data_IF_808976688032
#
_entry.id   IF_808976688032
#
_cell.length_a   1.000
_cell.length_b   1.000
_cell.length_c   1.000
_cell.angle_alpha   90.00
_cell.angle_beta   90.00
_cell.angle_gamma   90.00
#
_symmetry.space_group_name_H-M   'P 1'
#
loop_
_entity.id
_entity.type
_entity.pdbx_description
1 polymer ?
#
# COMPACT_ATOMS: atom_id res chain seq x y z
N UNK A 1 -0.88 17.62 0.85
CA UNK A 1 -0.48 17.66 -0.30
C UNK A 1 -0.47 18.80 -0.96
N UNK A 2 0.39 19.74 -1.82
CA UNK A 2 -0.06 20.30 -2.48
C UNK A 2 1.40 20.74 -3.72
N UNK A 3 1.31 19.80 -4.17
CA UNK A 3 2.37 18.95 -5.39
C UNK A 3 2.10 18.57 -5.83
N UNK A 4 0.41 18.17 -6.60
CA UNK A 4 -0.05 16.96 -7.51
C UNK A 4 0.52 17.42 -9.20
N UNK A 5 0.83 16.09 -10.18
CA UNK A 5 1.51 16.82 -11.18
C UNK A 5 0.06 16.52 -12.44
N UNK A 6 0.15 17.19 -13.43
CA UNK A 6 -1.00 16.52 -13.90
C UNK A 6 -0.68 15.53 -15.20
N UNK A 7 0.30 15.01 -14.63
CA UNK A 7 1.19 13.48 -15.54
C UNK A 7 0.31 12.09 -15.09
N UNK A 8 -0.56 11.51 -15.85
CA UNK A 8 -1.09 10.27 -15.86
C UNK A 8 0.12 9.37 -16.65
N UNK A 9 -0.04 8.17 -16.11
CA UNK A 9 0.78 7.08 -16.49
C UNK A 9 -0.76 5.58 -16.66
N UNK A 10 -0.44 4.86 -17.57
CA UNK A 10 -1.15 3.84 -17.56
C UNK A 10 0.24 2.59 -18.17
N UNK A 11 0.25 1.62 -17.43
CA UNK A 11 0.44 0.27 -18.31
C UNK A 11 -0.11 -0.39 -18.13
N UNK A 12 -0.12 -1.29 -19.42
CA UNK A 12 -1.15 -1.99 -19.86
C UNK A 12 -0.26 -3.26 -20.51
N UNK A 13 -0.02 -4.48 -19.82
CA UNK A 13 1.32 -5.64 -19.96
C UNK A 13 2.16 -5.55 -18.77
N UNK A 14 3.45 -5.37 -19.53
CA UNK A 14 4.59 -5.50 -18.67
C UNK A 14 5.36 -3.53 -18.73
N UNK A 15 5.81 -3.06 -18.08
CA UNK A 15 6.40 -2.27 -18.12
C UNK A 15 7.03 -1.63 -16.76
N UNK A 16 8.04 -0.74 -16.94
CA UNK A 16 8.83 0.31 -15.78
C UNK A 16 8.31 1.63 -15.89
N UNK A 17 8.35 2.42 -15.00
CA UNK A 17 8.28 3.67 -14.73
C UNK A 17 9.04 4.39 -13.93
N UNK A 18 9.91 5.62 -13.68
CA UNK A 18 10.39 6.18 -12.94
C UNK A 18 9.79 6.53 -11.94
N UNK A 19 10.46 6.77 -11.30
CA UNK A 19 10.18 7.28 -9.65
C UNK A 19 9.46 9.21 -9.62
N UNK A 20 8.63 9.89 -9.62
CA UNK A 20 8.40 11.16 -9.35
C UNK A 20 6.36 10.97 -8.87
N UNK A 21 6.59 12.44 -9.29
CA UNK A 21 4.85 12.92 -8.50
C UNK A 21 3.97 12.71 -9.88
N UNK A 22 3.38 12.25 -9.63
CA UNK A 22 2.03 11.65 -10.66
C UNK A 22 0.37 11.87 -10.34
N UNK A 23 -0.58 12.58 -11.08
CA UNK A 23 -1.47 12.40 -10.81
C UNK A 23 -2.41 10.97 -10.26
N UNK A 24 -2.42 10.41 -11.93
CA UNK A 24 -2.90 8.80 -11.56
C UNK A 24 -1.55 8.15 -11.84
N UNK A 25 -1.55 6.89 -11.33
CA UNK A 25 -0.65 5.91 -11.75
C UNK A 25 -1.61 4.63 -11.72
N UNK A 26 -1.88 4.04 -12.98
CA UNK A 26 -2.84 2.55 -13.28
C UNK A 26 -1.59 1.78 -14.15
N UNK A 27 -2.08 0.58 -13.31
CA UNK A 27 -0.66 -0.66 -13.94
C UNK A 27 -1.52 -1.95 -13.71
N UNK A 28 -2.25 -2.52 -15.28
CA UNK A 28 -2.90 -3.66 -15.63
C UNK A 28 -1.72 -4.44 -16.32
N UNK A 29 -1.67 -5.59 -15.23
CA UNK A 29 -0.50 -6.61 -15.34
C UNK A 29 0.63 -6.47 -14.74
N UNK A 30 1.87 -6.23 -15.33
CA UNK A 30 3.32 -6.39 -14.46
C UNK A 30 3.98 -4.71 -14.59
N UNK A 31 4.02 -4.06 -13.37
CA UNK A 31 4.71 -2.95 -13.62
C UNK A 31 5.54 -2.71 -12.07
N UNK A 32 6.23 -1.90 -12.40
CA UNK A 32 7.79 -1.88 -12.08
C UNK A 32 7.58 -0.33 -11.80
N UNK A 33 8.06 0.45 -10.70
CA UNK A 33 8.18 1.97 -10.41
C UNK A 33 9.62 2.42 -9.81
N UNK A 34 10.92 2.59 -10.04
CA UNK A 34 12.04 2.80 -10.15
C UNK A 34 12.59 3.68 -9.43
N UNK A 35 12.34 4.11 -7.77
CA UNK A 35 12.27 5.00 -7.19
C UNK A 35 11.04 5.29 -6.10
N UNK A 36 11.08 6.26 -5.66
CA UNK A 36 10.10 6.88 -5.10
C UNK A 36 8.89 7.46 -5.45
N UNK A 37 7.84 7.44 -5.24
CA UNK A 37 6.21 7.48 -6.51
C UNK A 37 5.49 8.24 -5.16
N UNK A 38 5.12 9.74 -5.51
CA UNK A 38 3.83 10.54 -4.86
C UNK A 38 3.17 10.38 -6.02
N UNK A 39 1.13 9.93 -5.88
CA UNK A 39 0.35 10.15 -6.35
C UNK A 39 -0.75 10.51 -5.97
N UNK A 40 -2.12 11.01 -6.95
CA UNK A 40 -3.20 11.07 -6.27
C UNK A 40 -3.87 9.38 -6.12
N UNK A 41 -3.77 8.89 -7.27
CA UNK A 41 -4.57 7.69 -7.19
C UNK A 41 -3.23 6.94 -8.01
N UNK A 42 -2.63 5.53 -7.20
CA UNK A 42 -2.56 4.23 -7.45
C UNK A 42 -3.11 3.39 -7.46
N UNK A 43 -3.42 2.47 -8.78
CA UNK A 43 -4.11 1.62 -9.14
C UNK A 43 -3.45 0.45 -9.92
N UNK A 44 -3.38 -0.77 -8.87
CA UNK A 44 -2.65 -2.16 -9.76
C UNK A 44 -3.83 -2.97 -9.80
N UNK A 45 -3.71 -3.54 -11.16
CA UNK A 45 -4.31 -4.78 -11.19
C UNK A 45 -3.28 -6.03 -11.67
N UNK A 46 -3.01 -6.95 -10.58
CA UNK A 46 -2.08 -7.83 -11.26
C UNK A 46 -1.22 -8.07 -10.48
N UNK A 47 0.71 -7.81 -10.94
CA UNK A 47 1.51 -7.52 -10.28
C UNK A 47 2.07 -6.16 -10.08
N UNK A 48 2.83 -5.42 -9.24
CA UNK A 48 3.18 -4.04 -9.03
C UNK A 48 4.56 -4.21 -7.88
N UNK A 49 5.46 -3.53 -8.51
CA UNK A 49 6.36 -2.95 -7.32
C UNK A 49 7.05 -1.69 -7.23
N UNK A 50 7.10 -1.17 -6.49
CA UNK A 50 7.70 -0.08 -6.29
C UNK A 50 8.88 -0.15 -5.25
N UNK A 51 10.17 0.54 -5.81
CA UNK A 51 11.62 0.47 -5.59
C UNK A 51 11.87 1.01 -4.49
N UNK A 52 10.91 2.18 -4.12
CA UNK A 52 11.06 3.50 -3.17
C UNK A 52 10.08 3.22 -2.14
N UNK A 53 9.80 4.81 -1.83
CA UNK A 53 8.85 4.96 -0.96
C UNK A 53 7.39 5.43 -1.24
N UNK A 54 6.04 4.96 -1.10
CA UNK A 54 4.91 4.89 -1.88
C UNK A 54 3.92 6.09 -1.08
N UNK A 55 3.71 7.48 -1.43
CA UNK A 55 2.78 8.44 -1.12
C UNK A 55 1.74 8.05 -1.65
N UNK A 56 0.31 8.22 -1.71
CA UNK A 56 -1.38 8.49 -2.25
C UNK A 56 -1.79 9.06 -1.81
N UNK A 57 -2.80 9.34 -2.37
CA UNK A 57 -4.43 9.41 -1.32
C UNK A 57 -4.78 8.77 -1.20
N UNK A 58 -5.54 8.15 -2.82
CA UNK A 58 -5.93 6.58 -2.89
C UNK A 58 -4.96 5.89 -2.85
N UNK A 59 -5.18 4.86 -2.86
CA UNK A 59 -4.02 3.55 -3.36
C UNK A 59 -4.83 2.32 -3.17
N UNK A 60 -4.98 1.66 -4.32
CA UNK A 60 -6.02 0.22 -4.50
C UNK A 60 -5.11 -0.59 -5.26
N UNK A 61 -4.87 -1.85 -5.57
CA UNK A 61 -4.30 -2.91 -5.40
C UNK A 61 -5.11 -4.44 -5.79
N UNK A 62 -5.37 -5.09 -6.50
CA UNK A 62 -5.56 -6.09 -6.61
C UNK A 62 -4.64 -7.27 -7.54
N UNK A 63 -4.07 -7.99 -6.92
CA UNK A 63 -3.07 -9.31 -7.19
C UNK A 63 -2.16 -9.22 -6.26
N UNK A 64 -0.80 -8.83 -6.71
CA UNK A 64 0.55 -8.76 -5.73
C UNK A 64 1.25 -7.34 -5.93
N UNK A 65 1.68 -7.26 -4.64
CA UNK A 65 2.15 -5.91 -4.58
C UNK A 65 2.92 -5.61 -3.52
N UNK A 66 4.23 -5.28 -4.00
CA UNK A 66 5.15 -4.89 -3.14
C UNK A 66 5.59 -3.37 -2.88
N UNK A 67 5.71 -3.02 -2.33
CA UNK A 67 6.74 -1.55 -1.78
C UNK A 67 7.89 -2.04 -1.03
N UNK A 68 8.88 -1.74 -1.46
CA UNK A 68 10.55 -1.83 -0.56
C UNK A 68 11.12 -0.83 0.72
N UNK A 69 10.00 0.57 0.37
CA UNK A 69 9.88 1.32 1.38
C UNK A 69 8.91 1.44 1.98
N UNK A 70 8.78 2.39 2.84
CA UNK A 70 7.48 2.85 3.83
C UNK A 70 6.52 3.34 2.49
N UNK A 71 4.70 3.01 3.09
CA UNK A 71 3.64 3.09 2.11
C UNK A 71 2.95 4.36 3.13
N UNK A 72 2.57 5.55 2.50
CA UNK A 72 1.71 6.34 2.94
C UNK A 72 0.65 6.48 2.15
N UNK A 73 -0.41 6.77 2.86
CA UNK A 73 -1.87 6.83 1.76
C UNK A 73 -3.14 7.34 2.93
N UNK A 74 -3.94 8.00 2.29
CA UNK A 74 -4.72 8.60 3.25
C UNK A 74 -6.21 7.15 3.04
N UNK A 75 -5.99 6.89 2.14
CA UNK A 75 -7.57 5.77 1.52
C UNK A 75 -6.36 4.59 1.11
N UNK A 76 -5.94 3.20 1.69
CA UNK A 76 -5.68 1.88 0.90
C UNK A 76 -6.53 0.64 0.95
N UNK A 77 -6.60 0.26 0.04
CA UNK A 77 -7.05 -0.96 -0.67
C UNK A 77 -6.54 -1.39 -1.13
N UNK A 78 -6.00 -3.08 -0.22
CA UNK A 78 -5.60 -3.94 -0.91
C UNK A 78 -6.11 -5.77 -1.26
N UNK A 79 -5.96 -6.40 -2.31
CA UNK A 79 -6.84 -7.65 -2.08
C UNK A 79 -5.34 -8.30 -2.90
N UNK A 80 -5.76 -9.38 -2.22
CA UNK A 80 -4.28 -10.44 -2.48
C UNK A 80 -3.21 -10.90 -1.95
N UNK A 81 -1.87 -10.73 -2.09
CA UNK A 81 -0.55 -10.34 -1.85
C UNK A 81 -0.09 -9.25 -1.51
N UNK A 82 -0.11 -8.43 -0.44
CA UNK A 82 0.37 -7.31 -0.10
C UNK A 82 1.34 -7.35 0.51
N UNK A 83 2.61 -6.94 0.32
CA UNK A 83 3.82 -6.53 1.11
C UNK A 83 4.36 -4.81 1.27
N UNK A 84 4.79 -4.45 2.68
CA UNK A 84 5.32 -3.29 2.38
C UNK A 84 6.49 -3.23 3.60
N UNK A 85 7.81 -3.47 3.05
CA UNK A 85 8.78 -3.93 3.59
C UNK A 85 9.22 -2.76 4.92
N UNK A 86 8.45 -1.44 4.65
CA UNK A 86 8.63 -0.72 5.49
C UNK A 86 7.55 -0.38 6.27
N UNK A 87 7.00 1.26 6.78
CA UNK A 87 6.24 1.37 7.32
C UNK A 87 4.83 1.42 6.46
N UNK A 88 3.59 0.98 7.07
CA UNK A 88 2.57 1.20 6.30
C UNK A 88 1.40 2.58 7.04
N UNK A 89 1.60 3.22 6.70
CA UNK A 89 0.60 4.90 7.28
C UNK A 89 -0.63 4.73 6.64
N UNK A 90 -1.92 4.89 6.89
CA UNK A 90 -2.96 5.44 6.17
C UNK A 90 -4.11 5.30 7.18
N UNK A 91 -4.58 6.66 7.01
CA UNK A 91 -5.99 6.93 7.35
C UNK A 91 -7.52 6.03 7.57
N UNK A 92 -7.73 5.06 6.67
CA UNK A 92 -8.38 3.82 6.12
C UNK A 92 -7.61 2.98 5.76
N UNK A 93 -7.40 1.56 6.45
CA UNK A 93 -6.71 0.79 5.36
C UNK A 93 -7.48 -0.71 5.48
N UNK A 94 -7.93 -0.89 4.13
CA UNK A 94 -8.88 -2.69 3.84
C UNK A 94 -7.68 -3.54 3.34
N UNK A 95 -7.38 -4.34 4.03
CA UNK A 95 -6.98 -5.64 3.53
C UNK A 95 -7.38 -6.78 3.30
N UNK A 96 -7.36 -7.72 2.41
CA UNK A 96 -8.17 -8.87 2.06
C UNK A 96 -6.85 -9.82 1.04
N UNK A 97 -6.75 -10.91 2.34
CA UNK A 97 -5.92 -11.99 2.01
C UNK A 97 -4.29 -11.59 2.87
N UNK A 98 -3.72 -11.83 2.04
CA UNK A 98 -1.86 -11.81 2.59
C UNK A 98 -1.08 -10.64 3.04
N UNK A 99 -1.22 -9.74 3.83
CA UNK A 99 -0.79 -8.91 3.97
C UNK A 99 0.59 -8.95 5.36
N UNK A 100 1.77 -8.06 4.70
CA UNK A 100 2.73 -7.89 5.27
C UNK A 100 3.58 -5.90 5.32
N UNK A 101 3.31 -6.22 6.74
CA UNK A 101 4.37 -4.72 6.97
C UNK A 101 5.58 -4.43 8.11
N UNK A 102 5.88 -3.73 7.74
CA UNK A 102 7.62 -3.49 9.25
C UNK A 102 6.52 -3.29 10.68
N UNK A 103 5.45 -2.21 9.94
CA UNK A 103 4.57 -1.18 10.80
C UNK A 103 3.51 -0.68 10.44
N UNK A 104 2.39 -0.55 11.46
CA UNK A 104 1.23 -0.16 11.20
C UNK A 104 0.88 1.24 11.62
N UNK A 105 0.61 2.11 11.12
CA UNK A 105 -0.11 3.24 11.97
C UNK A 105 -1.14 3.80 11.46
N UNK A 106 -2.28 4.46 11.66
CA UNK A 106 -3.80 4.99 10.88
C UNK A 106 -4.65 4.96 11.71
N UNK A 107 -5.88 5.59 11.34
CA UNK A 107 -7.63 5.72 11.80
C UNK A 107 -7.66 4.00 12.04
N UNK A 108 -7.93 3.60 11.00
CA UNK A 108 -9.01 2.54 10.21
C UNK A 108 -8.32 1.49 10.17
N UNK A 109 -7.93 0.07 10.44
CA UNK A 109 -7.79 -0.85 9.95
C UNK A 109 -8.54 -2.05 10.36
N UNK A 110 -9.23 -2.85 9.08
CA UNK A 110 -9.71 -3.93 8.54
C UNK A 110 -9.05 -5.04 7.98
N UNK A 111 -8.48 -6.16 8.52
CA UNK A 111 -7.99 -6.92 7.38
C UNK A 111 -8.45 -8.37 7.42
N UNK A 112 -8.76 -9.08 6.59
CA UNK A 112 -8.90 -10.21 6.25
C UNK A 112 -8.29 -11.27 5.56
N UNK A 113 -8.38 -12.47 5.82
CA UNK A 113 -7.11 -14.02 6.02
C UNK A 113 -5.85 -13.48 6.38
N UNK A 114 -4.47 -13.15 6.10
CA UNK A 114 -4.09 -13.17 6.85
C UNK A 114 -3.04 -11.91 7.53
N UNK A 115 -2.53 -11.48 8.23
CA UNK A 115 -2.48 -9.92 8.94
C UNK A 115 -0.43 -10.19 9.43
N UNK A 116 0.61 -9.93 8.83
CA UNK A 116 2.11 -10.65 9.74
C UNK A 116 2.63 -8.99 9.86
N UNK A 117 2.48 -8.57 11.63
CA UNK A 117 3.43 -6.95 11.27
C UNK A 117 4.75 -7.28 12.01
N UNK A 118 5.85 -6.55 11.73
CA UNK A 118 7.04 -6.91 12.65
C UNK A 118 7.29 -6.77 13.54
N UNK A 119 6.81 -5.15 13.81
CA UNK A 119 7.05 -4.54 15.34
C UNK A 119 5.80 -3.71 15.49
N UNK A 120 5.01 -2.79 15.69
CA UNK A 120 3.53 -2.46 16.42
C UNK A 120 2.81 -2.06 15.02
N UNK A 121 1.25 -2.16 16.01
CA UNK A 121 0.33 -1.19 15.53
C UNK A 121 -0.51 -0.51 15.65
N UNK A 122 -0.67 0.63 15.45
CA UNK A 122 -1.11 1.68 16.55
C UNK A 122 -2.19 2.14 15.51
N UNK A 123 -3.83 2.29 15.63
CA UNK A 123 -4.45 2.06 15.12
C UNK A 123 -5.58 3.07 15.87
N UNK A 124 -6.72 4.17 15.51
CA UNK A 124 -7.96 3.99 16.59
C UNK A 124 -8.88 3.10 16.50
N UNK A 125 -9.26 2.27 15.26
CA UNK A 125 -10.08 1.38 15.18
C UNK A 125 -9.36 -0.17 14.80
N UNK A 126 -9.43 -1.39 15.21
CA UNK A 126 -8.74 -2.48 14.56
C UNK A 126 -9.67 -3.67 14.39
N UNK A 127 -10.16 -4.03 13.01
CA UNK A 127 -10.97 -4.91 12.94
C UNK A 127 -9.98 -6.43 12.30
N UNK A 128 -9.84 -7.47 12.74
CA UNK A 128 -10.05 -8.53 11.93
C UNK A 128 -10.91 -9.52 11.31
N UNK A 129 -10.26 -10.26 10.61
CA UNK A 129 -11.52 -11.70 9.74
C UNK A 129 -10.12 -12.50 9.61
N UNK A 130 -9.53 -13.39 10.46
CA UNK A 130 -8.87 -14.38 10.10
C UNK A 130 -7.39 -14.30 11.11
N UNK A 131 -6.23 -14.75 10.53
CA UNK A 131 -5.47 -14.92 11.25
C UNK A 131 -4.69 -13.91 11.53
N UNK A 132 -3.83 -13.32 12.38
CA UNK A 132 -2.68 -12.40 12.45
C UNK A 132 -1.70 -12.76 13.64
N UNK A 133 -0.89 -12.23 13.47
CA UNK A 133 0.96 -12.43 14.40
C UNK A 133 0.86 -10.80 14.00
N UNK A 134 1.51 -10.46 14.96
CA UNK A 134 2.07 -9.09 15.53
C UNK A 134 3.15 -8.79 16.41
N UNK A 135 4.16 -8.67 16.20
CA UNK A 135 5.34 -9.21 16.83
C UNK A 135 6.21 -8.01 17.71
N UNK A 136 5.22 -7.05 17.57
CA UNK A 136 5.30 -5.51 18.85
C UNK A 136 4.39 -5.55 19.38
N UNK A 137 3.60 -4.16 19.74
CA UNK A 137 2.73 -4.10 20.76
C UNK A 137 1.19 -3.81 19.56
N UNK A 138 0.00 -4.06 20.17
CA UNK A 138 -1.13 -3.55 18.95
C UNK A 138 -1.78 -2.82 20.19
N UNK A 139 -2.05 -1.50 19.63
CA UNK A 139 -2.71 -0.58 20.45
C UNK A 139 -3.48 -0.09 19.64
N UNK A 140 -5.46 0.00 19.93
CA UNK A 140 -6.23 0.08 19.42
C UNK A 140 -7.61 0.33 20.32
N UNK A 141 -8.15 1.09 20.55
CA UNK A 141 -9.50 1.47 21.01
C UNK A 141 -11.14 0.92 20.61
#
# INVERSE_FOLDING_TARGET
MKDVSERNVTISGSGRIEGGTYGTVKIAGSGKVMGDLTAEEFKAAGSAKVEGNLRAQKFEVAGSFKCEGDLEAEEAEAAGSFAVVGRLKAKELRLAGSARAKSITGGYLRAGGSLHVEENVEVETFRLTGAFEIGGLLSAD
#
